data_IF_422457568961
#
_entry.id   IF_422457568961
#
_cell.length_a   1.000
_cell.length_b   1.000
_cell.length_c   1.000
_cell.angle_alpha   90.00
_cell.angle_beta   90.00
_cell.angle_gamma   90.00
#
_symmetry.space_group_name_H-M   'P 1'
#
loop_
_entity.id
_entity.type
_entity.pdbx_description
1 polymer ?
#
# COMPACT_ATOMS: atom_id res chain seq x y z
N UNK A 1 13.50 -18.99 -22.05
CA UNK A 1 11.94 -18.49 -22.73
C UNK A 1 10.66 -19.49 -21.72
N UNK A 2 9.55 -18.51 -21.28
CA UNK A 2 8.70 -19.22 -20.89
C UNK A 2 7.71 -19.53 -21.53
N UNK A 3 7.24 -20.52 -21.39
CA UNK A 3 6.10 -21.52 -21.90
C UNK A 3 4.88 -20.85 -21.99
N UNK A 4 3.51 -21.01 -23.26
CA UNK A 4 2.82 -19.79 -23.45
C UNK A 4 1.93 -20.64 -22.31
N UNK A 5 1.96 -21.57 -21.96
CA UNK A 5 0.64 -21.94 -20.62
C UNK A 5 1.04 -20.92 -18.96
N UNK A 6 2.22 -20.79 -19.43
CA UNK A 6 3.17 -20.12 -17.79
C UNK A 6 2.73 -18.38 -17.80
N UNK A 7 2.84 -17.98 -19.46
CA UNK A 7 2.71 -16.66 -19.56
C UNK A 7 0.98 -16.54 -19.15
N UNK A 8 0.40 -17.12 -19.92
CA UNK A 8 -1.20 -17.14 -19.56
C UNK A 8 -1.56 -16.81 -18.12
N UNK A 9 -1.04 -18.07 -17.41
CA UNK A 9 -1.36 -18.19 -16.14
C UNK A 9 -0.61 -16.65 -15.31
N UNK A 10 0.70 -16.30 -15.40
CA UNK A 10 0.95 -15.41 -14.68
C UNK A 10 0.40 -14.04 -15.41
N UNK A 11 0.10 -14.03 -16.08
CA UNK A 11 -0.79 -12.64 -16.73
C UNK A 11 -2.47 -13.00 -16.37
N UNK A 12 -2.78 -13.83 -16.25
CA UNK A 12 -4.05 -14.01 -15.64
C UNK A 12 -4.47 -13.16 -13.70
N UNK A 13 -3.30 -13.46 -13.52
CA UNK A 13 -2.83 -12.86 -12.23
C UNK A 13 -3.23 -11.01 -12.14
N UNK A 14 -2.86 -10.42 -13.40
CA UNK A 14 -3.52 -9.46 -13.07
C UNK A 14 -4.75 -9.40 -12.99
N UNK A 15 -5.99 -10.24 -13.02
CA UNK A 15 -7.30 -9.69 -12.38
C UNK A 15 -7.31 -10.54 -11.46
N UNK A 16 -8.40 -10.01 -9.94
CA UNK A 16 -8.22 -9.68 -8.94
C UNK A 16 -8.77 -11.20 -8.89
N UNK A 17 -10.02 -11.60 -9.27
CA UNK A 17 -10.57 -12.92 -8.93
C UNK A 17 -9.26 -13.84 -9.12
N UNK A 18 -8.45 -14.07 -9.91
CA UNK A 18 -7.48 -14.95 -10.55
C UNK A 18 -6.86 -15.01 -9.26
N UNK A 19 -6.05 -13.84 -8.59
CA UNK A 19 -5.21 -13.84 -7.44
C UNK A 19 -6.15 -14.36 -6.22
N UNK A 20 -7.04 -14.30 -6.13
CA UNK A 20 -8.00 -14.28 -5.11
C UNK A 20 -8.01 -16.03 -4.75
N UNK A 21 -8.35 -16.41 -6.12
CA UNK A 21 -8.49 -18.22 -6.39
C UNK A 21 -7.23 -18.78 -6.10
N UNK A 22 -6.12 -18.33 -6.47
CA UNK A 22 -4.55 -18.78 -6.64
C UNK A 22 -4.18 -18.64 -5.13
N UNK A 23 -4.49 -17.50 -4.79
CA UNK A 23 -3.76 -17.01 -3.25
C UNK A 23 -2.65 -16.17 -3.64
N UNK A 24 -2.03 -15.79 -4.40
CA UNK A 24 -0.53 -15.72 -5.59
C UNK A 24 -0.75 -14.19 -6.55
N UNK A 25 -0.23 -13.69 -6.36
CA UNK A 25 0.58 -12.30 -7.19
C UNK A 25 1.76 -12.32 -7.47
N UNK A 26 1.81 -11.65 -8.62
CA UNK A 26 3.19 -11.22 -9.19
C UNK A 26 3.71 -9.49 -8.62
N UNK A 27 4.97 -9.19 -8.47
CA UNK A 27 5.50 -8.27 -8.06
C UNK A 27 6.94 -7.86 -9.46
N UNK A 28 6.95 -7.05 -9.56
CA UNK A 28 7.83 -6.75 -10.63
C UNK A 28 8.98 -5.71 -10.63
N UNK A 29 9.52 -5.20 -11.09
CA UNK A 29 10.85 -4.58 -11.60
C UNK A 29 11.70 -4.29 -10.78
N UNK A 30 12.93 -3.74 -11.04
CA UNK A 30 14.50 -4.12 -10.70
C UNK A 30 14.21 -3.86 -8.82
N UNK A 31 13.95 -2.54 -8.50
CA UNK A 31 13.88 -1.35 -7.24
C UNK A 31 13.16 -2.91 -6.06
N UNK A 32 11.47 -3.26 -6.72
CA UNK A 32 11.17 -3.98 -5.75
C UNK A 32 11.20 -5.56 -5.78
N UNK A 33 11.84 -6.23 -6.88
CA UNK A 33 12.41 -7.97 -6.77
C UNK A 33 13.74 -7.66 -5.90
N UNK A 34 14.45 -6.21 -5.27
CA UNK A 34 15.28 -6.89 -4.95
C UNK A 34 15.10 -6.54 -3.34
N UNK A 35 14.08 -5.46 -2.94
CA UNK A 35 13.65 -5.26 -1.37
C UNK A 35 13.31 -6.42 -1.39
N UNK A 36 12.17 -7.13 -2.22
CA UNK A 36 11.57 -8.70 -1.86
C UNK A 36 12.58 -9.46 -1.31
N UNK A 37 14.05 -9.56 -2.11
CA UNK A 37 14.55 -10.53 -2.15
C UNK A 37 15.56 -10.27 -0.68
N UNK A 38 15.63 -8.67 -0.35
CA UNK A 38 16.36 -8.57 1.04
C UNK A 38 15.31 -8.92 2.44
N UNK A 39 14.06 -9.28 2.22
CA UNK A 39 12.98 -9.17 3.18
C UNK A 39 13.51 -10.85 3.44
N UNK A 40 12.31 -10.94 4.53
CA UNK A 40 11.98 -12.38 5.00
C UNK A 40 10.56 -13.37 4.24
N UNK A 41 9.93 -12.05 2.99
CA UNK A 41 9.07 -12.44 2.37
C UNK A 41 8.81 -14.51 2.00
N UNK A 42 8.26 -14.68 1.92
CA UNK A 42 7.86 -16.28 1.12
C UNK A 42 7.69 -15.82 -0.15
N UNK A 43 9.26 -16.48 -0.92
CA UNK A 43 8.98 -16.35 -2.85
C UNK A 43 8.46 -17.47 -3.54
N UNK A 44 7.96 -17.80 -4.27
CA UNK A 44 7.39 -19.14 -4.73
C UNK A 44 8.53 -19.26 -6.11
N UNK A 45 8.87 -18.35 -7.11
CA UNK A 45 9.50 -18.35 -8.05
C UNK A 45 10.13 -16.83 -8.52
N UNK A 46 11.45 -16.82 -8.59
CA UNK A 46 11.75 -15.84 -9.60
C UNK A 46 11.91 -15.66 -11.08
N UNK A 47 11.21 -14.89 -11.76
CA UNK A 47 11.43 -14.72 -12.63
C UNK A 47 12.96 -14.05 -13.47
N UNK A 48 13.61 -13.65 -13.74
CA UNK A 48 14.61 -13.09 -14.15
C UNK A 48 15.29 -13.09 -15.33
N UNK A 49 16.40 -11.83 -15.63
CA UNK A 49 17.14 -11.53 -16.98
C UNK A 49 18.38 -12.04 -16.37
N UNK A 50 19.37 -12.29 -17.48
CA UNK A 50 20.50 -12.79 -17.41
C UNK A 50 21.25 -11.63 -16.52
N UNK A 51 21.11 -10.15 -16.98
CA UNK A 51 21.36 -9.39 -16.55
C UNK A 51 20.99 -8.60 -15.36
N UNK A 52 19.49 -9.19 -14.40
CA UNK A 52 19.17 -9.36 -12.76
C UNK A 52 20.34 -10.30 -12.41
N UNK A 53 20.30 -11.73 -13.20
CA UNK A 53 21.05 -12.88 -12.23
C UNK A 53 22.51 -12.41 -12.07
N UNK A 54 23.30 -11.70 -13.10
CA UNK A 54 24.66 -11.16 -12.64
C UNK A 54 24.18 -10.32 -11.99
N UNK A 55 23.67 -9.16 -12.08
CA UNK A 55 23.91 -7.84 -11.06
C UNK A 55 23.60 -8.38 -9.56
N UNK A 56 22.91 -9.14 -9.48
CA UNK A 56 22.35 -9.60 -7.96
C UNK A 56 22.72 -10.72 -7.05
N UNK A 57 23.30 -11.48 -8.19
CA UNK A 57 24.10 -13.20 -7.65
C UNK A 57 24.21 -13.09 -6.15
N UNK A 58 24.90 -12.42 -5.42
CA UNK A 58 25.46 -12.77 -4.46
C UNK A 58 24.38 -12.46 -3.65
N UNK A 59 23.35 -11.58 -3.95
CA UNK A 59 21.40 -11.75 -2.68
C UNK A 59 20.99 -12.55 -2.90
N UNK A 60 20.65 -13.44 -4.57
CA UNK A 60 20.36 -14.33 -4.83
C UNK A 60 20.60 -16.00 -4.23
N UNK A 61 21.93 -16.08 -3.93
CA UNK A 61 22.58 -17.10 -3.57
C UNK A 61 22.27 -16.99 -2.08
N UNK A 62 21.79 -16.11 -1.01
CA UNK A 62 21.74 -16.45 0.35
C UNK A 62 20.09 -16.72 0.12
N UNK A 63 19.43 -16.83 -0.97
CA UNK A 63 17.69 -17.82 -0.87
C UNK A 63 18.19 -18.51 -1.44
N UNK A 64 16.77 -19.38 -1.66
CA UNK A 64 16.51 -21.16 -1.93
C UNK A 64 15.64 -20.44 -2.34
N UNK A 65 15.34 -19.91 -3.92
CA UNK A 65 14.31 -19.71 -4.72
C UNK A 65 14.43 -20.36 -5.54
N UNK A 66 13.12 -20.83 -6.31
CA UNK A 66 13.33 -21.71 -7.72
C UNK A 66 13.28 -19.94 -8.39
N UNK A 67 14.14 -20.59 -9.28
CA UNK A 67 15.08 -19.28 -10.70
C UNK A 67 14.23 -19.82 -11.71
N UNK A 68 13.85 -18.50 -12.54
CA UNK A 68 13.42 -19.12 -14.06
C UNK A 68 13.78 -18.19 -14.59
N UNK A 69 15.02 -18.57 -15.58
CA UNK A 69 15.09 -17.26 -16.54
C UNK A 69 14.48 -16.80 -17.84
N UNK A 70 14.04 -15.72 -17.86
CA UNK A 70 13.33 -15.19 -18.31
C UNK A 70 14.21 -13.87 -19.66
N UNK A 71 13.32 -13.53 -20.82
CA UNK A 71 14.24 -12.49 -21.01
C UNK A 71 13.35 -11.29 -20.94
N UNK A 72 13.59 -9.86 -21.08
CA UNK A 72 12.82 -8.84 -21.46
C UNK A 72 11.28 -9.28 -21.71
N UNK A 73 11.36 -9.54 -22.74
CA UNK A 73 9.61 -9.29 -23.45
C UNK A 73 8.45 -10.80 -22.73
N UNK A 74 9.33 -11.39 -22.22
CA UNK A 74 8.48 -12.80 -21.33
C UNK A 74 7.86 -11.66 -19.92
N UNK A 75 9.18 -11.21 -19.91
CA UNK A 75 8.93 -9.98 -18.28
C UNK A 75 7.50 -9.23 -18.56
N UNK A 76 7.62 -8.05 -19.37
CA UNK A 76 6.50 -7.33 -20.25
C UNK A 76 5.53 -8.06 -20.21
N UNK A 77 5.56 -9.70 -20.79
CA UNK A 77 4.21 -10.16 -21.45
C UNK A 77 3.18 -10.53 -20.00
N UNK A 78 4.09 -10.99 -18.80
CA UNK A 78 3.68 -11.67 -17.87
C UNK A 78 2.78 -10.08 -16.82
N UNK A 79 3.84 -9.04 -16.86
CA UNK A 79 3.53 -7.80 -16.02
C UNK A 79 2.82 -6.65 -16.60
N UNK A 80 2.49 -6.06 -15.64
CA UNK A 80 2.02 -4.89 -15.76
C UNK A 80 2.72 -3.35 -16.19
N UNK A 81 4.16 -3.60 -16.31
CA UNK A 81 5.16 -2.41 -16.33
C UNK A 81 5.36 -2.57 -18.07
N UNK A 82 4.97 -1.44 -18.69
CA UNK A 82 5.27 -1.28 -20.60
C UNK A 82 6.88 -1.93 -20.79
N UNK A 83 7.72 -1.82 -19.70
CA UNK A 83 9.04 -2.35 -19.72
C UNK A 83 9.94 -2.89 -18.78
N UNK A 84 9.98 -4.05 -18.72
CA UNK A 84 10.94 -4.43 -17.56
C UNK A 84 12.01 -5.82 -17.86
N UNK A 85 13.01 -5.08 -18.43
CA UNK A 85 14.38 -5.30 -18.21
C UNK A 85 15.43 -6.18 -17.12
N UNK A 86 14.59 -6.24 -16.13
CA UNK A 86 15.15 -7.34 -14.71
C UNK A 86 14.66 -8.00 -14.51
N UNK A 87 13.18 -8.14 -13.64
CA UNK A 87 12.78 -9.34 -12.58
C UNK A 87 10.98 -9.30 -12.40
N UNK A 88 10.38 -10.26 -12.36
CA UNK A 88 9.88 -10.48 -11.77
C UNK A 88 9.27 -11.55 -10.50
N UNK A 89 8.41 -11.18 -9.56
CA UNK A 89 8.53 -12.30 -8.49
C UNK A 89 6.99 -12.94 -8.51
N UNK A 90 7.01 -14.22 -8.23
CA UNK A 90 5.89 -14.88 -7.74
C UNK A 90 5.28 -14.97 -6.38
N UNK A 91 4.47 -14.64 -5.53
CA UNK A 91 4.51 -14.37 -3.86
C UNK A 91 3.29 -14.83 -3.50
N UNK A 92 3.03 -15.94 -2.94
CA UNK A 92 1.82 -16.00 -2.03
C UNK A 92 1.30 -15.00 -1.07
N UNK A 93 0.18 -14.68 -0.85
CA UNK A 93 -0.67 -13.67 -0.48
C UNK A 93 0.23 -13.50 0.84
N UNK A 94 0.49 -12.49 1.56
CA UNK A 94 1.38 -12.21 2.73
C UNK A 94 0.51 -12.29 3.94
N UNK A 95 0.95 -12.80 5.42
CA UNK A 95 0.40 -13.46 6.22
C UNK A 95 -0.22 -12.24 6.77
N UNK A 96 -1.80 -12.60 7.04
CA UNK A 96 -2.57 -11.59 7.62
C UNK A 96 -1.78 -11.35 9.35
N UNK A 97 -1.72 -9.86 9.56
CA UNK A 97 -1.41 -9.05 10.44
C UNK A 97 -2.14 -8.46 11.12
N UNK A 98 -2.61 -8.30 12.78
CA UNK A 98 -3.30 -7.59 13.11
C UNK A 98 -3.06 -6.17 13.34
N UNK A 99 -3.94 -5.27 13.54
CA UNK A 99 -3.65 -3.60 13.59
C UNK A 99 -4.15 -3.41 14.89
N UNK A 100 -3.41 -3.19 16.06
CA UNK A 100 -4.33 -2.47 16.96
C UNK A 100 -3.52 -1.28 17.68
N UNK A 101 -4.76 0.00 17.65
CA UNK A 101 -3.98 1.43 17.37
C UNK A 101 -4.22 1.61 19.15
N UNK A 102 -3.01 2.72 19.63
CA UNK A 102 -2.90 3.22 20.15
C UNK A 102 -3.04 4.58 20.49
N UNK A 103 -2.90 5.72 21.51
CA UNK A 103 -2.86 6.86 21.51
C UNK A 103 -1.09 7.48 21.27
N UNK A 104 0.05 6.50 21.06
CA UNK A 104 1.30 7.24 20.86
C UNK A 104 1.82 6.83 19.60
N UNK A 105 1.02 6.25 18.97
CA UNK A 105 1.60 5.86 17.24
C UNK A 105 0.10 6.17 15.99
N UNK A 106 0.60 6.38 15.17
CA UNK A 106 -0.64 6.92 13.75
C UNK A 106 -0.73 5.47 13.58
N UNK A 107 -1.91 5.41 13.26
CA UNK A 107 -3.04 4.15 12.40
C UNK A 107 -3.75 5.13 11.31
N UNK A 108 -3.02 4.57 9.74
CA UNK A 108 -4.44 5.30 8.80
C UNK A 108 -5.72 4.24 8.76
N UNK A 109 -6.61 4.54 8.41
CA UNK A 109 -8.46 4.36 8.37
C UNK A 109 -8.23 4.64 6.00
N UNK A 110 -8.09 3.84 5.55
CA UNK A 110 -8.62 4.20 3.98
C UNK A 110 -10.45 3.97 4.36
N UNK A 111 -10.75 5.35 4.17
CA UNK A 111 -12.20 4.62 3.54
C UNK A 111 -12.91 5.30 2.14
N UNK A 112 -12.40 4.13 1.14
CA UNK A 112 -13.02 4.05 -0.04
C UNK A 112 -11.99 4.54 -1.08
N UNK A 113 -10.65 4.38 -0.84
CA UNK A 113 -9.39 4.91 -1.87
C UNK A 113 -9.11 3.90 -3.03
N UNK A 114 -9.99 4.47 -4.32
CA UNK A 114 -10.31 3.61 -4.80
C UNK A 114 -8.82 3.64 -6.62
N UNK A 115 -8.16 4.77 -6.26
CA UNK A 115 -7.21 4.86 -7.51
C UNK A 115 -6.05 3.98 -6.95
N UNK A 116 -5.43 2.68 -7.68
CA UNK A 116 -3.95 2.49 -7.21
C UNK A 116 -3.24 2.98 -7.29
N UNK A 117 -2.80 3.73 -7.78
CA UNK A 117 -1.25 4.90 -7.72
C UNK A 117 -1.40 5.82 -6.45
N UNK A 118 -2.50 6.26 -6.13
CA UNK A 118 -2.75 7.16 -4.59
C UNK A 118 -2.60 5.67 -3.23
N UNK A 119 -3.36 4.69 -3.60
CA UNK A 119 -3.05 3.88 -2.21
C UNK A 119 -1.64 3.42 -2.32
N UNK A 120 -1.29 2.91 -3.67
CA UNK A 120 0.26 2.46 -3.11
C UNK A 120 1.24 3.84 -2.91
N UNK A 121 0.81 4.85 -3.08
CA UNK A 121 1.89 6.53 -2.70
C UNK A 121 1.34 6.00 -1.07
N UNK A 122 0.14 6.23 -0.72
CA UNK A 122 0.04 6.15 0.96
C UNK A 122 0.49 5.49 1.49
N UNK A 123 0.88 4.05 1.00
CA UNK A 123 1.72 2.35 1.28
C UNK A 123 2.85 3.28 1.82
N UNK A 124 3.61 3.96 0.77
CA UNK A 124 4.79 4.27 0.68
C UNK A 124 5.15 5.36 1.71
N UNK A 125 3.88 6.42 1.68
CA UNK A 125 3.70 7.31 3.25
C UNK A 125 3.95 6.69 4.83
N UNK A 126 3.47 5.96 4.48
CA UNK A 126 2.67 5.18 6.14
C UNK A 126 4.31 4.12 6.61
N UNK A 127 5.31 3.82 5.31
CA UNK A 127 6.39 3.17 5.87
C UNK A 127 7.49 4.40 6.16
N UNK A 128 7.49 5.45 5.32
CA UNK A 128 8.31 6.30 5.16
C UNK A 128 8.14 7.12 6.61
N UNK A 129 6.85 7.13 7.29
CA UNK A 129 7.10 7.89 8.56
C UNK A 129 6.58 7.02 9.83
N UNK A 130 6.58 5.52 9.21
CA UNK A 130 6.64 4.73 10.42
C UNK A 130 5.27 4.68 11.38
N UNK A 131 4.37 4.87 9.96
CA UNK A 131 2.72 4.60 10.60
C UNK A 131 2.52 2.95 10.99
N UNK A 132 1.80 2.81 12.25
CA UNK A 132 1.89 1.46 12.53
C UNK A 132 1.02 0.33 11.93
N UNK A 133 0.05 0.82 11.12
CA UNK A 133 -0.83 0.27 9.87
C UNK A 133 -1.68 0.67 8.83
N UNK A 134 -2.76 0.14 8.57
CA UNK A 134 -3.42 1.03 6.99
C UNK A 134 -4.85 0.01 7.22
N UNK A 135 -5.71 0.43 8.37
CA UNK A 135 -6.76 -0.28 8.07
C UNK A 135 -7.59 0.38 6.75
N UNK A 136 -8.43 -0.68 5.69
CA UNK A 136 -9.12 -0.39 4.74
C UNK A 136 -10.18 -0.68 4.57
N UNK A 137 -11.52 0.30 4.16
CA UNK A 137 -12.74 -0.22 3.57
C UNK A 137 -12.85 -1.54 2.79
N UNK A 138 -13.62 -2.38 2.53
CA UNK A 138 -13.94 -2.95 1.78
C UNK A 138 -13.80 -3.46 0.50
N UNK A 139 -14.21 -1.50 -0.04
CA UNK A 139 -14.36 -1.15 -1.57
C UNK A 139 -13.04 -0.58 -1.62
N UNK A 140 -11.77 -0.23 -0.90
CA UNK A 140 -10.64 0.38 -1.61
C UNK A 140 -10.13 -0.93 -1.97
N UNK A 141 -9.52 -0.04 -3.39
CA UNK A 141 -8.64 -0.94 -4.56
C UNK A 141 -7.37 -1.91 -3.38
N UNK A 142 -7.55 -2.99 -4.62
CA UNK A 142 -6.74 -3.87 -3.85
C UNK A 142 -5.25 -4.00 -3.62
N UNK A 143 -4.67 -4.37 -3.09
CA UNK A 143 -3.21 -4.41 -2.45
C UNK A 143 -2.71 -5.10 -3.25
N UNK A 144 -2.61 -6.29 -3.62
CA UNK A 144 -2.44 -6.86 -4.68
C UNK A 144 -2.24 -6.61 -6.34
N UNK A 145 -2.92 -5.18 -6.47
CA UNK A 145 -3.28 -4.72 -7.98
C UNK A 145 -1.87 -4.67 -8.19
N UNK A 146 -1.26 -5.02 -9.81
CA UNK A 146 0.16 -4.65 -9.96
C UNK A 146 0.52 -2.96 -9.74
N UNK A 147 -0.59 -2.26 -10.12
CA UNK A 147 -0.26 -0.67 -10.05
C UNK A 147 -0.11 -0.37 -8.71
N UNK A 148 -1.04 -0.68 -7.69
CA UNK A 148 -0.50 -0.58 -6.05
C UNK A 148 0.56 -0.87 -5.83
N UNK A 149 1.53 -2.45 -5.67
CA UNK A 149 2.59 -2.88 -5.96
C UNK A 149 3.56 -2.05 -6.47
N UNK A 150 3.28 -1.25 -7.73
CA UNK A 150 4.56 -0.62 -7.60
C UNK A 150 4.55 0.34 -7.14
N UNK A 151 3.54 1.28 -7.43
CA UNK A 151 3.46 2.50 -6.85
C UNK A 151 4.33 2.53 -5.18
N UNK A 152 3.73 1.84 -4.53
CA UNK A 152 4.26 0.96 -2.98
C UNK A 152 5.98 0.86 -3.07
N UNK A 153 6.77 0.43 -4.32
CA UNK A 153 7.99 0.58 -4.03
C UNK A 153 8.60 -0.34 -2.94
N UNK A 154 7.91 -1.64 -3.00
CA UNK A 154 8.14 -2.98 -1.72
C UNK A 154 7.41 -2.24 -0.34
N UNK A 155 7.15 -1.56 0.04
CA UNK A 155 6.92 -0.56 1.21
C UNK A 155 5.49 -1.66 1.64
N UNK A 156 4.82 -2.19 1.07
CA UNK A 156 3.64 -3.08 1.40
C UNK A 156 4.38 -4.32 2.06
N UNK A 157 5.82 -4.72 2.44
CA UNK A 157 6.24 -5.75 2.90
C UNK A 157 6.45 -5.33 4.31
N UNK A 158 6.61 -4.28 4.64
CA UNK A 158 6.83 -3.79 6.00
C UNK A 158 5.58 -3.21 6.56
N UNK A 159 4.88 -2.38 6.33
CA UNK A 159 3.44 -2.08 6.97
C UNK A 159 1.98 -2.66 7.16
N UNK A 160 1.78 -3.27 8.17
CA UNK A 160 0.59 -4.30 8.31
C UNK A 160 -0.78 -3.80 7.34
N UNK A 161 -1.84 -3.79 6.78
CA UNK A 161 -2.72 -3.43 5.90
C UNK A 161 -3.80 -5.03 5.71
N UNK A 162 -4.99 -4.13 6.45
CA UNK A 162 -6.04 -5.34 6.38
C UNK A 162 -7.40 -4.67 5.75
N UNK A 163 -8.21 -5.45 5.68
CA UNK A 163 -9.54 -5.34 5.01
C UNK A 163 -10.52 -5.47 5.71
N UNK A 164 -11.62 -4.82 6.03
CA UNK A 164 -12.55 -4.96 7.16
C UNK A 164 -13.31 -3.57 7.15
N UNK A 165 -14.73 -3.97 7.64
CA UNK A 165 -15.43 -2.88 8.27
C UNK A 165 -15.12 -1.40 9.20
N UNK A 166 -14.84 -0.35 8.35
CA UNK A 166 -14.89 0.76 9.36
C UNK A 166 -15.16 0.97 10.46
N UNK A 167 -16.49 0.59 10.22
CA UNK A 167 -17.23 1.24 11.24
C UNK A 167 -16.95 0.16 12.51
N UNK A 168 -17.04 -1.14 12.55
CA UNK A 168 -16.16 -2.23 13.68
C UNK A 168 -15.44 -1.82 14.22
N UNK A 169 -14.37 -1.78 13.47
CA UNK A 169 -12.70 -1.14 13.80
C UNK A 169 -13.27 0.66 14.37
N UNK A 170 -13.67 1.27 14.17
CA UNK A 170 -14.41 2.45 14.92
C UNK A 170 -15.03 2.21 16.20
N UNK A 171 -16.17 0.97 15.95
CA UNK A 171 -16.43 0.91 17.84
C UNK A 171 -15.59 0.50 18.44
N UNK A 172 -14.94 -0.46 18.56
CA UNK A 172 -14.17 -1.35 18.75
C UNK A 172 -12.74 -0.33 19.47
N UNK A 173 -12.33 1.06 19.17
CA UNK A 173 -11.59 1.47 19.22
C UNK A 173 -11.95 2.70 19.48
N UNK A 174 -12.90 3.01 20.49
CA UNK A 174 -13.77 4.45 20.91
C UNK A 174 -13.45 4.93 21.39
N UNK A 175 -12.19 4.18 22.49
CA UNK A 175 -10.97 4.98 23.26
C UNK A 175 -9.71 5.41 22.47
N UNK A 176 -9.52 5.12 21.37
CA UNK A 176 -8.61 5.92 20.84
C UNK A 176 -8.79 7.21 20.36
N UNK A 177 -8.12 8.32 20.24
CA UNK A 177 -8.06 9.28 19.49
C UNK A 177 -8.18 9.13 17.80
N UNK A 178 -9.68 9.62 17.77
CA UNK A 178 -9.80 9.41 15.92
C UNK A 178 -9.97 10.65 15.60
N UNK A 179 -9.09 11.45 14.28
CA UNK A 179 -9.16 12.28 13.49
C UNK A 179 -9.38 12.26 11.87
N UNK A 180 -10.44 12.75 11.41
CA UNK A 180 -10.75 12.48 10.00
C UNK A 180 -10.18 13.57 9.30
N UNK A 181 -9.84 13.45 8.65
CA UNK A 181 -9.45 14.41 7.09
C UNK A 181 -10.63 14.99 6.07
N UNK A 182 -11.22 16.18 6.78
CA UNK A 182 -12.12 17.04 6.09
C UNK A 182 -12.04 18.22 5.95
N UNK A 183 -12.44 18.61 4.90
CA UNK A 183 -12.37 19.98 4.54
C UNK A 183 -13.01 21.68 5.05
N UNK A 184 -13.83 21.01 6.11
CA UNK A 184 -14.65 21.73 6.86
C UNK A 184 -13.82 21.61 8.54
N UNK A 185 -13.36 20.97 8.80
CA UNK A 185 -12.19 20.69 10.29
C UNK A 185 -11.50 21.67 10.84
N UNK A 186 -11.20 21.67 11.68
CA UNK A 186 -10.41 22.49 12.77
C UNK A 186 -8.60 22.56 11.77
N UNK A 187 -7.92 23.43 11.64
CA UNK A 187 -6.38 23.69 11.04
C UNK A 187 -5.78 22.80 12.18
N UNK A 188 -5.24 21.87 11.26
CA UNK A 188 -4.41 20.93 11.52
C UNK A 188 -3.62 21.62 12.79
N UNK A 189 -2.73 22.79 12.69
CA UNK A 189 -1.65 23.58 12.80
C UNK A 189 -2.33 24.29 13.80
N UNK A 190 -3.78 24.93 14.44
CA UNK A 190 -4.04 24.93 15.47
C UNK A 190 -4.86 24.34 16.77
N UNK A 191 -4.57 22.85 16.27
CA UNK A 191 -5.38 21.67 17.41
C UNK A 191 -4.12 22.11 18.13
N UNK A 192 -4.19 22.08 19.19
CA UNK A 192 -3.58 21.53 20.57
C UNK A 192 -2.99 20.25 20.96
N UNK A 193 -4.16 19.48 19.83
CA UNK A 193 -4.07 18.20 20.65
C UNK A 193 -2.69 17.30 19.34
N UNK A 194 -2.08 16.66 19.93
CA UNK A 194 -1.28 15.26 19.40
C UNK A 194 -1.52 14.58 18.32
N UNK A 195 -1.75 14.85 17.18
CA UNK A 195 -2.69 13.85 15.85
C UNK A 195 -1.85 12.19 16.16
N UNK A 196 -2.33 11.57 17.18
CA UNK A 196 -2.04 10.47 17.79
C UNK A 196 -3.24 9.34 17.76
N UNK A 197 -3.03 8.27 17.40
CA UNK A 197 -4.43 7.32 17.06
C UNK A 197 -4.71 7.08 16.09
N UNK A 198 -5.51 7.30 15.64
CA UNK A 198 -6.55 7.01 14.65
C UNK A 198 -6.64 8.13 13.36
N UNK A 199 -6.13 8.21 11.85
CA UNK A 199 -6.58 9.16 10.89
C UNK A 199 -7.41 8.38 9.63
N UNK A 200 -8.47 8.89 9.50
CA UNK A 200 -9.42 8.56 8.90
C UNK A 200 -9.18 9.51 7.44
N UNK A 201 -9.21 9.11 6.27
CA UNK A 201 -8.63 9.41 4.83
C UNK A 201 -9.52 9.02 4.04
N UNK A 202 -10.53 9.70 3.09
CA UNK A 202 -11.68 9.32 1.94
C UNK A 202 -11.32 9.80 1.01
N UNK A 203 -12.26 9.06 0.12
CA UNK A 203 -12.27 9.00 -1.44
C UNK A 203 -11.86 10.72 -1.92
N UNK A 204 -11.15 10.33 -2.81
CA UNK A 204 -10.15 11.63 -3.60
C UNK A 204 -11.38 12.90 -3.88
N UNK A 205 -12.85 12.12 -4.53
CA UNK A 205 -13.97 13.08 -4.92
C UNK A 205 -15.31 13.44 -3.82
N UNK A 206 -15.12 12.24 -2.88
CA UNK A 206 -16.41 12.60 -2.04
C UNK A 206 -15.87 12.66 -0.69
N UNK A 207 -15.01 12.61 -0.30
CA UNK A 207 -14.22 12.66 1.14
C UNK A 207 -14.55 11.16 1.87
N UNK A 208 -14.33 11.30 3.04
CA UNK A 208 -15.39 10.44 3.70
C UNK A 208 -16.57 10.29 4.25
N UNK A 209 -17.20 8.57 3.80
CA UNK A 209 -18.85 8.66 3.78
C UNK A 209 -19.09 9.36 5.32
N UNK A 210 -20.54 9.26 4.69
CA UNK A 210 -21.29 10.36 6.54
C UNK A 210 -21.55 8.82 7.54
N UNK A 211 -21.48 8.16 6.67
CA UNK A 211 -21.32 6.80 8.00
C UNK A 211 -20.45 6.40 8.71
N UNK A 212 -18.95 6.80 8.02
CA UNK A 212 -17.61 6.53 8.73
C UNK A 212 -17.86 8.49 9.58
N UNK A 213 -17.97 9.29 8.91
CA UNK A 213 -17.87 10.66 9.94
C UNK A 213 -18.38 10.85 11.02
N UNK A 214 -19.99 9.68 11.52
CA UNK A 214 -20.49 9.98 12.68
C UNK A 214 -19.58 9.54 13.64
N UNK A 215 -18.08 8.62 13.54
CA UNK A 215 -17.71 7.88 14.72
C UNK A 215 -16.28 9.05 14.50
N UNK A 216 -16.27 10.64 14.16
CA UNK A 216 -15.39 10.92 13.86
C UNK A 216 -15.40 12.39 15.11
N UNK A 217 -14.75 12.36 16.15
CA UNK A 217 -14.85 13.28 17.08
C UNK A 217 -14.33 14.38 16.98
N UNK A 218 -12.69 14.09 16.55
CA UNK A 218 -11.89 15.33 15.82
C UNK A 218 -11.54 15.35 14.01
N UNK A 219 -12.63 16.76 13.33
CA UNK A 219 -11.95 17.04 12.28
C UNK A 219 -11.52 17.88 11.91
N UNK A 220 -10.20 17.74 10.79
CA UNK A 220 -9.00 18.18 11.14
C UNK A 220 -8.86 18.64 9.68
N UNK A 221 -8.44 19.85 9.34
CA UNK A 221 -7.86 19.92 7.69
C UNK A 221 -6.54 20.78 7.21
N UNK A 222 -6.57 20.66 6.18
CA UNK A 222 -5.04 21.57 5.53
C UNK A 222 -5.73 22.47 5.26
N UNK A 223 -5.07 23.48 5.60
CA UNK A 223 -5.58 25.35 5.31
C UNK A 223 -5.24 25.53 3.94
N UNK A 224 -6.56 25.73 3.31
CA UNK A 224 -6.57 26.14 1.80
C UNK A 224 -5.31 27.92 1.96
N UNK A 225 -4.86 28.40 0.92
CA UNK A 225 -4.13 29.73 0.51
C UNK A 225 -4.56 29.97 -0.90
N UNK A 226 -4.96 29.07 -1.67
CA UNK A 226 -5.50 29.56 -3.31
C UNK A 226 -6.88 28.49 -3.30
N UNK A 227 -6.90 28.85 -4.74
CA UNK A 227 -7.90 28.48 -5.14
C UNK A 227 -8.54 27.10 -5.64
N UNK A 228 -7.43 25.75 -5.44
CA UNK A 228 -7.17 24.91 -5.60
C UNK A 228 -8.69 24.38 -4.90
N UNK A 229 -9.59 23.25 -5.19
CA UNK A 229 -10.19 22.73 -4.28
C UNK A 229 -10.15 21.49 -3.63
N UNK A 230 -9.34 20.93 -3.71
CA UNK A 230 -8.75 19.84 -3.11
C UNK A 230 -7.21 19.56 -3.09
N UNK A 231 -6.54 19.04 -1.95
CA UNK A 231 -5.44 18.37 -2.81
C UNK A 231 -5.32 16.83 -2.93
N UNK A 232 -4.76 16.37 -3.80
CA UNK A 232 -4.87 15.03 -3.92
C UNK A 232 -4.22 14.07 -2.67
N UNK A 233 -5.04 12.83 -2.36
CA UNK A 233 -4.86 12.36 -1.33
C UNK A 233 -3.96 11.74 -0.40
N UNK A 234 -3.31 11.21 -1.21
CA UNK A 234 -1.62 11.10 -0.94
C UNK A 234 -0.52 12.14 -0.49
N UNK A 235 -1.11 13.37 -1.35
CA UNK A 235 0.10 14.73 -0.83
C UNK A 235 -1.12 14.84 0.35
N UNK A 236 -2.24 14.91 0.71
CA UNK A 236 -2.70 15.28 2.24
C UNK A 236 -2.53 14.41 3.02
N UNK A 237 -2.71 13.08 2.72
CA UNK A 237 -2.02 12.37 3.73
C UNK A 237 -0.42 12.07 4.04
N UNK A 238 0.54 12.64 3.22
CA UNK A 238 2.04 12.93 3.59
C UNK A 238 1.59 14.16 5.03
N UNK A 239 0.95 15.19 4.57
CA UNK A 239 1.25 16.37 5.11
C UNK A 239 0.50 16.30 6.35
N UNK A 240 -0.20 15.02 6.68
CA UNK A 240 -0.95 14.95 8.28
C UNK A 240 0.42 13.70 8.70
N UNK A 241 0.92 12.68 7.85
CA UNK A 241 2.12 11.61 8.70
C UNK A 241 3.10 12.63 8.96
N UNK A 242 3.36 13.91 8.30
CA UNK A 242 4.57 14.88 8.35
C UNK A 242 4.44 15.18 9.99
N UNK A 243 3.10 16.07 9.99
CA UNK A 243 2.86 17.09 11.36
C UNK A 243 2.21 15.81 12.21
N UNK A 244 2.08 15.03 12.40
CA UNK A 244 2.11 14.07 13.13
C UNK A 244 3.76 13.52 13.61
N UNK A 245 4.83 13.26 13.02
CA UNK A 245 6.02 13.18 13.03
C UNK A 245 7.04 14.62 14.10
N UNK A 246 6.42 15.64 13.63
CA UNK A 246 7.01 16.55 13.59
C UNK A 246 6.84 16.62 15.43
N UNK A 247 8.07 16.75 16.11
CA UNK A 247 8.62 16.81 17.79
C UNK A 247 8.30 18.11 17.96
N UNK A 248 7.27 18.87 18.59
CA UNK A 248 6.83 19.83 19.37
C UNK A 248 7.41 19.29 20.77
#
# INVERSE_FOLDING_TARGET
>A
MLSKNRIKFLKSLQQKKIRKEEKLFLAEGEKIVVEILKSDAIISELYATDLFLDKYQQLIQTKKINIIEANAKDLTQIGYLQTNDFAAVLMPFLPEKKIIPDNNSLTLVLDTIQDAGNFGTIIRIADWFGVQGIVCSLDTVDLYNSKVLAASMASFLRIPIIYQSIEDFLVINKTIDIFGAILDGDSLYQTQKKMRGILVVGNESKGISKEIEAFIPNKIMIPRFGEAESLNVGIATAIFCNHWREKI
#
